data_IF_291367429445
#
_entry.id   IF_291367429445
#
_cell.length_a   1.000
_cell.length_b   1.000
_cell.length_c   1.000
_cell.angle_alpha   90.00
_cell.angle_beta   90.00
_cell.angle_gamma   90.00
#
_symmetry.space_group_name_H-M   'P 1'
#
loop_
_entity.id
_entity.type
_entity.pdbx_description
1 polymer ?
#
# COMPACT_ATOMS: atom_id res chain seq x y z
N UNK A 1 -32.19 -16.31 -20.29
CA UNK A 1 -31.62 -16.73 -19.24
C UNK A 1 -30.44 -16.40 -19.06
N UNK A 2 -29.66 -15.09 -18.73
CA UNK A 2 -28.25 -14.79 -18.90
C UNK A 2 -27.64 -15.08 -17.16
N UNK A 3 -26.86 -15.56 -17.33
CA UNK A 3 -26.18 -15.48 -16.23
C UNK A 3 -25.32 -14.38 -15.95
N UNK A 4 -25.96 -13.62 -15.06
CA UNK A 4 -25.46 -12.64 -14.34
C UNK A 4 -25.25 -12.50 -12.61
N UNK A 5 -25.10 -13.54 -11.88
CA UNK A 5 -25.40 -13.83 -10.48
C UNK A 5 -24.06 -13.39 -9.81
N UNK A 6 -22.89 -13.29 -10.09
CA UNK A 6 -21.61 -13.03 -9.60
C UNK A 6 -21.35 -11.85 -8.63
N UNK A 7 -22.67 -11.01 -8.89
CA UNK A 7 -22.26 -10.00 -7.97
C UNK A 7 -22.85 -9.60 -6.67
N UNK A 8 -23.43 -11.07 -5.77
CA UNK A 8 -24.31 -10.93 -4.64
C UNK A 8 -23.56 -11.20 -3.63
N UNK A 9 -21.72 -11.58 -3.87
CA UNK A 9 -21.03 -12.02 -2.48
C UNK A 9 -20.44 -11.38 -1.70
N UNK A 10 -20.35 -9.88 -1.65
CA UNK A 10 -19.36 -9.44 -1.54
C UNK A 10 -20.20 -8.63 -0.08
N UNK A 11 -19.25 -9.12 0.95
CA UNK A 11 -19.30 -8.93 1.82
C UNK A 11 -19.21 -7.35 2.53
N UNK A 12 -19.79 -6.30 2.79
CA UNK A 12 -19.70 -4.67 2.87
C UNK A 12 -18.73 -4.16 4.33
N UNK A 13 -18.16 -3.30 4.14
CA UNK A 13 -17.33 -2.69 5.50
C UNK A 13 -18.30 -1.22 5.42
N UNK A 14 -19.06 -1.07 6.37
CA UNK A 14 -19.26 0.77 6.49
C UNK A 14 -18.24 0.75 7.43
N UNK A 15 -17.87 1.93 6.64
CA UNK A 15 -17.02 3.28 7.50
C UNK A 15 -18.13 4.28 7.78
N UNK A 16 -19.12 4.36 8.98
CA UNK A 16 -20.14 5.36 9.08
C UNK A 16 -19.70 6.74 8.80
N UNK A 17 -20.36 7.59 8.50
CA UNK A 17 -19.70 8.89 8.53
C UNK A 17 -20.05 9.50 9.98
N UNK A 18 -18.63 10.11 10.17
CA UNK A 18 -18.42 11.24 11.78
C UNK A 18 -20.02 11.61 12.31
N UNK A 19 -20.84 10.96 13.44
CA UNK A 19 -21.95 11.51 14.20
C UNK A 19 -21.08 12.70 15.25
N UNK A 20 -21.49 13.99 15.14
CA UNK A 20 -20.70 14.80 16.09
C UNK A 20 -19.12 14.98 16.17
N UNK A 21 -18.48 15.88 16.73
CA UNK A 21 -17.64 16.22 17.66
C UNK A 21 -16.55 15.12 17.74
N UNK A 22 -16.65 13.90 18.01
CA UNK A 22 -15.71 12.88 17.72
C UNK A 22 -14.78 12.14 16.43
N UNK A 23 -13.46 12.47 16.31
CA UNK A 23 -12.58 12.48 15.28
C UNK A 23 -12.34 10.85 14.53
N UNK A 24 -13.64 9.53 15.20
CA UNK A 24 -13.08 8.27 15.18
C UNK A 24 -14.42 7.58 15.25
N UNK A 25 -14.36 6.53 14.72
CA UNK A 25 -16.19 5.72 14.37
C UNK A 25 -15.74 4.04 14.76
N UNK A 26 -16.15 3.22 14.24
CA UNK A 26 -16.48 2.05 13.73
C UNK A 26 -16.52 0.99 12.73
N UNK A 27 -15.95 0.22 11.91
CA UNK A 27 -16.15 -0.63 11.10
C UNK A 27 -17.15 -1.52 11.44
N UNK A 28 -18.64 -1.66 10.83
CA UNK A 28 -19.30 -2.53 10.65
C UNK A 28 -19.19 -3.59 9.34
N UNK A 29 -19.68 -4.69 9.45
CA UNK A 29 -19.29 -5.87 8.58
C UNK A 29 -21.16 -6.34 8.43
N UNK A 30 -21.48 -6.16 7.21
CA UNK A 30 -22.91 -6.69 7.05
C UNK A 30 -22.83 -8.44 6.89
N UNK A 31 -23.85 -8.88 6.55
CA UNK A 31 -24.17 -9.90 6.01
C UNK A 31 -24.71 -9.85 4.56
N UNK A 32 -24.56 -10.88 3.50
CA UNK A 32 -24.57 -11.02 2.46
C UNK A 32 -26.33 -9.96 1.80
N UNK A 33 -26.73 -9.76 2.68
CA UNK A 33 -27.90 -9.31 2.49
C UNK A 33 -27.74 -7.22 2.52
N UNK A 34 -26.76 -7.31 3.30
CA UNK A 34 -26.71 -5.87 4.13
C UNK A 34 -27.67 -5.51 4.86
N UNK A 35 -28.33 -6.70 5.35
CA UNK A 35 -29.47 -6.05 6.20
C UNK A 35 -29.09 -6.37 8.12
N UNK A 36 -28.25 -6.96 8.77
CA UNK A 36 -27.93 -7.25 9.94
C UNK A 36 -26.14 -6.76 9.76
N UNK A 37 -26.07 -6.09 10.75
CA UNK A 37 -24.64 -5.79 11.05
C UNK A 37 -23.99 -6.01 12.27
N UNK A 38 -22.58 -6.25 12.01
CA UNK A 38 -21.65 -6.75 13.29
C UNK A 38 -20.59 -5.38 13.49
N UNK A 39 -20.36 -5.43 14.64
CA UNK A 39 -18.80 -4.41 14.65
C UNK A 39 -17.85 -5.20 14.09
N UNK A 40 -16.86 -4.78 13.15
CA UNK A 40 -15.60 -5.34 12.48
C UNK A 40 -14.30 -4.75 13.40
N UNK A 41 -14.81 -3.74 14.01
CA UNK A 41 -13.29 -2.58 14.45
C UNK A 41 -13.83 -1.88 14.73
N UNK A 42 -13.65 -1.11 16.46
CA UNK A 42 -14.03 0.22 17.04
C UNK A 42 -12.98 0.82 17.14
N UNK A 43 -12.88 2.39 17.25
CA UNK A 43 -12.34 3.64 17.73
C UNK A 43 -11.36 3.86 15.63
N UNK A 44 -12.01 3.45 14.81
CA UNK A 44 -10.85 3.63 13.70
C UNK A 44 -11.14 5.22 13.27
N UNK A 45 -9.84 5.33 13.41
CA UNK A 45 -9.36 6.96 12.82
C UNK A 45 -10.15 7.17 11.85
N UNK A 46 -10.62 8.84 12.02
CA UNK A 46 -11.05 9.67 10.77
C UNK A 46 -10.70 10.80 10.83
N UNK A 47 -11.21 11.69 10.02
CA UNK A 47 -11.17 13.02 9.82
C UNK A 47 -12.46 13.65 9.58
N UNK A 48 -12.85 14.44 10.18
CA UNK A 48 -14.70 15.11 10.14
C UNK A 48 -14.57 15.95 9.36
N UNK A 49 -13.17 16.55 9.16
CA UNK A 49 -13.52 18.12 8.53
C UNK A 49 -12.73 17.82 6.28
N UNK A 50 -12.33 16.68 6.43
CA UNK A 50 -11.98 15.79 5.16
C UNK A 50 -12.97 14.76 4.58
N UNK A 51 -13.58 13.77 5.80
CA UNK A 51 -14.62 13.03 5.55
C UNK A 51 -14.03 11.28 5.17
N UNK A 52 -12.42 11.86 5.83
CA UNK A 52 -11.81 10.67 5.19
C UNK A 52 -11.33 9.40 6.76
N UNK A 53 -11.57 8.49 6.38
CA UNK A 53 -11.04 7.40 7.56
C UNK A 53 -10.11 6.32 7.04
N UNK A 54 -9.35 6.16 7.89
CA UNK A 54 -8.00 5.25 7.59
C UNK A 54 -8.54 4.13 7.66
N UNK A 55 -9.20 3.30 6.82
CA UNK A 55 -9.67 2.33 6.30
C UNK A 55 -9.28 2.20 4.41
N UNK A 56 -8.33 1.00 4.77
CA UNK A 56 -8.30 0.62 3.03
C UNK A 56 -8.42 -0.49 2.85
N UNK A 57 -8.91 -0.79 1.52
CA UNK A 57 -8.75 -2.62 1.76
C UNK A 57 -7.76 -2.72 0.35
N UNK A 58 -6.75 -3.73 0.56
CA UNK A 58 -5.48 -4.25 -0.22
C UNK A 58 -5.84 -4.11 -1.58
N UNK A 59 -6.03 -3.49 -2.79
CA UNK A 59 -6.45 -3.80 -4.13
C UNK A 59 -6.62 -5.00 -4.96
N UNK A 60 -5.37 -5.94 -5.02
CA UNK A 60 -4.64 -6.56 -5.46
C UNK A 60 -5.54 -7.94 -4.52
N UNK A 61 -5.83 -8.06 -3.37
CA UNK A 61 -6.67 -9.10 -2.76
C UNK A 61 -7.79 -8.60 -2.02
N UNK A 62 -8.57 -9.88 -1.89
CA UNK A 62 -9.62 -10.26 -1.13
C UNK A 62 -9.39 -10.77 0.29
N UNK A 63 -10.40 -9.85 1.46
CA UNK A 63 -10.01 -10.16 2.39
C UNK A 63 -8.88 -9.60 3.45
N UNK A 64 -8.14 -8.67 2.61
CA UNK A 64 -7.19 -7.95 3.23
C UNK A 64 -7.33 -6.39 3.72
N UNK A 65 -7.60 -6.14 4.65
CA UNK A 65 -7.76 -4.65 4.98
C UNK A 65 -6.98 -3.84 5.62
N UNK A 66 -6.13 -2.40 5.71
CA UNK A 66 -5.39 -1.86 6.54
C UNK A 66 -6.44 -1.09 7.68
N UNK A 67 -6.68 -0.40 8.64
CA UNK A 67 -6.79 0.51 9.79
C UNK A 67 -5.95 1.20 10.29
N UNK A 68 -6.18 2.33 10.82
CA UNK A 68 -5.57 3.14 12.01
C UNK A 68 -6.91 3.04 13.19
N UNK A 69 -6.52 2.85 14.20
CA UNK A 69 -7.75 2.92 15.41
C UNK A 69 -6.66 4.09 16.38
N UNK A 70 -7.58 4.67 16.91
CA UNK A 70 -7.60 5.48 18.03
C UNK A 70 -6.89 4.81 19.23
N UNK A 71 -6.23 4.66 19.82
CA UNK A 71 -5.54 4.11 21.22
C UNK A 71 -5.89 4.38 22.62
N UNK A 72 -6.46 5.67 22.54
CA UNK A 72 -6.48 6.53 23.81
C UNK A 72 -8.19 7.13 23.59
N UNK A 73 -9.38 6.31 23.15
CA UNK A 73 -10.24 7.16 22.86
C UNK A 73 -10.88 8.34 24.16
N UNK A 74 -10.64 7.39 25.11
CA UNK A 74 -11.55 8.34 26.64
C UNK A 74 -10.43 9.41 26.83
N UNK A 75 -9.19 9.84 26.95
CA UNK A 75 -8.35 10.30 26.40
C UNK A 75 -8.77 11.87 25.96
N UNK A 76 -8.47 10.89 24.27
CA UNK A 76 -8.39 11.83 22.96
C UNK A 76 -9.83 12.66 23.04
N UNK A 77 -11.33 12.23 23.84
CA UNK A 77 -12.73 12.30 23.52
C UNK A 77 -12.07 13.91 24.85
N UNK A 78 -11.02 14.26 25.07
CA UNK A 78 -11.05 15.44 26.26
C UNK A 78 -9.96 16.53 25.68
N UNK A 79 -8.67 15.71 25.32
CA UNK A 79 -8.03 16.51 25.04
C UNK A 79 -7.72 17.24 23.24
N UNK A 80 -8.52 16.00 22.36
CA UNK A 80 -8.22 16.14 21.03
C UNK A 80 -7.18 15.34 20.66
N UNK A 81 -6.00 14.79 21.34
CA UNK A 81 -4.78 13.76 21.27
C UNK A 81 -5.14 13.07 20.94
N UNK A 82 -4.87 12.25 19.53
CA UNK A 82 -5.12 10.89 19.58
C UNK A 82 -3.86 10.06 19.36
N UNK A 83 -3.68 9.04 19.76
CA UNK A 83 -2.79 7.97 19.95
C UNK A 83 -3.33 7.24 19.09
N UNK A 84 -2.49 6.81 17.70
CA UNK A 84 -2.80 6.30 16.67
C UNK A 84 -2.10 4.86 16.65
N UNK A 85 -2.68 3.65 16.30
CA UNK A 85 -1.98 2.02 15.84
C UNK A 85 -2.71 1.81 15.14
N UNK A 86 -2.13 1.03 14.30
CA UNK A 86 -2.22 0.01 12.58
C UNK A 86 -2.72 -1.13 13.18
N UNK A 87 -3.60 -1.63 12.19
CA UNK A 87 -3.93 -2.74 12.33
C UNK A 87 -4.36 -3.35 10.85
N UNK A 88 -4.03 -4.97 10.89
CA UNK A 88 -4.70 -5.28 9.67
C UNK A 88 -5.44 -6.56 9.94
N UNK A 89 -6.22 -6.61 8.89
CA UNK A 89 -7.32 -8.00 8.52
C UNK A 89 -6.76 -8.95 7.35
N UNK A 90 -6.80 -9.77 7.72
CA UNK A 90 -6.65 -11.11 6.41
C UNK A 90 -8.15 -12.00 6.56
N UNK A 91 -9.17 -11.86 7.09
CA UNK A 91 -10.39 -12.43 6.90
C UNK A 91 -11.54 -11.39 6.67
N UNK A 92 -11.45 -10.73 5.74
CA UNK A 92 -12.52 -9.71 5.90
C UNK A 92 -13.28 -9.13 6.66
N UNK A 93 -12.25 -8.74 8.22
CA UNK A 93 -12.37 -8.25 9.09
C UNK A 93 -13.58 -8.49 9.88
N UNK A 94 -12.48 -10.16 10.14
CA UNK A 94 -13.83 -11.18 10.95
C UNK A 94 -12.64 -10.66 12.65
N UNK A 95 -11.48 -11.00 11.64
CA UNK A 95 -10.60 -10.37 13.24
C UNK A 95 -9.46 -9.28 12.59
N UNK A 96 -8.57 -8.91 13.36
CA UNK A 96 -7.48 -7.64 13.35
C UNK A 96 -6.21 -7.64 13.96
N UNK A 97 -5.46 -7.65 13.71
CA UNK A 97 -3.96 -8.02 14.04
C UNK A 97 -3.46 -6.71 14.17
N UNK A 98 -2.38 -6.67 15.14
CA UNK A 98 -1.34 -5.33 14.67
C UNK A 98 -0.19 -5.91 13.76
N UNK A 99 0.52 -5.01 12.97
CA UNK A 99 1.16 -5.45 11.86
C UNK A 99 2.59 -5.56 12.57
N UNK A 100 3.14 -6.42 12.36
CA UNK A 100 4.03 -7.04 12.93
C UNK A 100 5.70 -6.19 12.34
N UNK A 101 6.49 -5.62 13.07
CA UNK A 101 7.72 -4.70 12.83
C UNK A 101 8.23 -5.79 12.54
N UNK A 102 9.64 -5.22 11.17
CA UNK A 102 10.49 -5.67 10.63
C UNK A 102 11.53 -6.03 11.86
N UNK A 103 12.46 -6.86 11.95
CA UNK A 103 13.85 -7.40 12.63
C UNK A 103 15.00 -5.83 12.88
N UNK A 104 15.13 -5.47 11.30
CA UNK A 104 16.20 -4.39 11.52
C UNK A 104 15.41 -3.57 10.16
N UNK A 105 16.18 -2.56 10.01
CA UNK A 105 15.74 -1.31 9.27
C UNK A 105 16.53 -1.46 7.97
N UNK A 106 16.30 -0.83 7.08
CA UNK A 106 17.40 -0.58 5.54
C UNK A 106 18.42 -0.51 5.58
N UNK A 107 19.19 0.06 6.78
CA UNK A 107 20.53 -0.38 7.10
C UNK A 107 21.03 -1.72 8.43
N UNK A 108 20.31 -2.40 8.30
CA UNK A 108 20.78 -3.75 8.71
C UNK A 108 20.63 -2.93 10.65
N UNK A 109 20.45 -1.97 10.99
CA UNK A 109 20.17 -1.88 12.64
C UNK A 109 19.13 -2.48 12.94
N UNK A 110 18.83 -3.54 13.91
CA UNK A 110 18.03 -3.38 15.22
C UNK A 110 17.26 -2.28 15.14
N UNK A 111 15.66 -3.05 14.99
CA UNK A 111 14.84 -2.13 15.78
C UNK A 111 14.61 -2.26 17.71
N UNK A 112 14.84 -1.13 18.24
CA UNK A 112 14.75 -1.15 19.64
C UNK A 112 13.56 -1.69 20.10
N UNK A 113 12.69 -2.36 20.00
CA UNK A 113 11.05 -2.93 19.82
C UNK A 113 10.99 -4.41 20.74
N UNK A 114 11.34 -4.19 22.15
CA UNK A 114 11.61 -4.83 23.13
C UNK A 114 10.37 -5.14 24.10
N UNK A 115 9.39 -4.26 24.09
CA UNK A 115 8.11 -4.18 24.78
C UNK A 115 6.91 -5.33 23.59
N UNK A 116 6.04 -5.76 24.83
CA UNK A 116 5.11 -6.57 23.69
C UNK A 116 3.85 -5.37 22.95
N UNK A 117 3.74 -4.33 23.31
CA UNK A 117 2.95 -3.07 22.60
C UNK A 117 4.16 -2.73 21.13
N UNK A 118 5.44 -3.02 20.96
CA UNK A 118 5.86 -2.56 19.62
C UNK A 118 5.30 -3.02 18.40
N UNK A 119 5.11 -2.18 17.53
CA UNK A 119 4.30 -2.93 16.29
C UNK A 119 4.92 -1.86 15.13
N UNK A 120 4.52 -2.15 14.19
CA UNK A 120 4.74 -1.49 12.63
C UNK A 120 3.09 -0.53 12.48
N UNK A 121 3.50 0.09 12.87
CA UNK A 121 2.05 1.89 11.93
C UNK A 121 2.76 2.39 10.62
N UNK A 122 1.40 2.70 9.93
CA UNK A 122 1.47 3.05 8.89
C UNK A 122 0.44 4.42 8.63
N UNK A 123 0.94 4.77 8.32
CA UNK A 123 0.04 6.31 8.08
C UNK A 123 -1.19 6.05 6.85
N UNK A 124 -2.01 6.19 6.90
CA UNK A 124 -3.34 6.14 6.52
C UNK A 124 -3.80 7.22 5.90
N UNK A 125 -5.09 7.27 5.11
CA UNK A 125 -5.81 7.79 3.71
C UNK A 125 -6.04 9.60 4.78
N UNK A 126 -6.23 9.48 6.27
CA UNK A 126 -5.91 10.82 6.91
C UNK A 126 -4.76 11.94 6.95
N UNK A 127 -3.66 11.34 6.92
CA UNK A 127 -2.66 11.59 7.17
C UNK A 127 -1.21 11.17 5.90
N UNK A 128 -1.82 11.04 4.87
CA UNK A 128 -1.17 10.91 3.75
C UNK A 128 -0.60 12.35 3.16
N UNK A 129 0.86 12.83 2.75
CA UNK A 129 0.69 13.88 1.91
C UNK A 129 0.38 13.90 -0.06
N UNK A 130 0.45 12.90 -0.45
CA UNK A 130 -0.18 12.36 -1.47
C UNK A 130 -1.81 12.09 -1.75
N UNK A 131 -2.88 13.01 -1.55
CA UNK A 131 -3.78 12.19 -1.42
C UNK A 131 -3.75 11.54 -2.42
N UNK A 132 -5.44 10.87 -1.64
CA UNK A 132 -5.70 9.72 -2.54
C UNK A 132 -4.60 8.44 -2.90
N UNK A 133 -3.28 8.46 -2.07
CA UNK A 133 -2.69 7.22 -2.62
C UNK A 133 -3.13 6.05 -1.62
N UNK A 134 -3.15 5.20 -2.48
CA UNK A 134 -3.39 3.44 -1.67
C UNK A 134 -2.06 2.89 -1.51
N UNK A 135 -2.44 1.68 -0.38
CA UNK A 135 -1.11 1.01 0.28
C UNK A 135 -0.89 -0.18 -1.17
N UNK A 136 -1.65 -0.20 -2.19
CA UNK A 136 -1.45 -1.20 -3.16
C UNK A 136 -1.73 -0.79 -4.35
N UNK A 137 -1.61 -1.76 -5.54
CA UNK A 137 -2.39 -1.21 -7.15
C UNK A 137 -3.00 -2.65 -7.39
N UNK A 138 -3.83 -2.53 -8.35
CA UNK A 138 -4.79 -3.97 -8.29
C UNK A 138 -3.84 -5.04 -9.56
N UNK A 139 -2.97 -4.22 -10.29
CA UNK A 139 -2.10 -5.18 -10.87
C UNK A 139 -0.96 -5.32 -10.04
N UNK A 140 -0.78 -5.55 -8.77
CA UNK A 140 0.41 -5.80 -8.07
C UNK A 140 -0.32 -6.65 -6.76
N UNK A 141 -0.25 -8.13 -7.02
CA UNK A 141 -0.82 -8.85 -6.22
C UNK A 141 0.78 -9.14 -5.18
N UNK A 142 0.49 -9.25 -3.74
CA UNK A 142 0.80 -9.85 -2.77
C UNK A 142 1.93 -8.44 -2.22
N UNK A 143 2.12 -7.28 -3.05
CA UNK A 143 2.93 -6.13 -2.34
C UNK A 143 1.97 -4.71 -2.19
N UNK A 144 2.43 -4.96 -0.66
CA UNK A 144 1.65 -3.41 -0.15
C UNK A 144 3.00 -2.63 0.42
N UNK A 145 2.99 -0.97 -0.09
CA UNK A 145 3.92 -0.64 0.24
C UNK A 145 3.12 1.08 0.81
N UNK A 146 4.17 0.86 2.40
CA UNK A 146 3.81 2.18 3.64
C UNK A 146 4.49 3.09 3.73
N UNK A 147 4.13 3.74 4.03
CA UNK A 147 5.19 5.22 4.78
C UNK A 147 4.73 5.09 6.57
N UNK A 148 5.42 5.15 7.31
CA UNK A 148 5.30 4.90 8.74
C UNK A 148 6.51 4.86 9.60
N UNK A 149 6.09 4.24 10.70
CA UNK A 149 7.49 3.77 12.21
C UNK A 149 6.82 2.69 12.64
N UNK A 150 8.26 2.32 13.35
CA UNK A 150 8.26 0.98 13.76
C UNK A 150 8.35 1.84 15.89
N UNK A 151 6.97 1.41 16.10
CA UNK A 151 7.20 1.71 18.15
C UNK A 151 5.60 1.87 18.68
N UNK A 152 5.43 1.73 19.57
CA UNK A 152 4.20 1.79 20.45
C UNK A 152 2.83 2.36 19.65
N UNK A 153 3.19 3.72 18.94
CA UNK A 153 2.44 4.11 18.29
C UNK A 153 2.58 5.08 17.60
N UNK A 154 2.07 5.20 16.24
CA UNK A 154 1.89 6.00 14.78
C UNK A 154 2.81 7.27 14.81
N UNK A 155 3.83 7.98 14.88
CA UNK A 155 4.30 8.79 15.33
C UNK A 155 3.99 10.14 14.87
N UNK A 156 3.61 11.03 15.35
CA UNK A 156 2.95 12.67 14.98
C UNK A 156 3.99 13.22 14.08
N UNK A 157 5.45 13.32 14.66
CA UNK A 157 6.56 13.93 13.65
C UNK A 157 6.40 13.11 12.34
N UNK A 158 6.18 13.21 11.06
CA UNK A 158 6.21 12.59 10.31
C UNK A 158 7.63 12.57 9.17
N UNK A 159 8.94 13.11 10.33
CA UNK A 159 10.23 13.33 9.76
C UNK A 159 10.84 11.64 10.15
N UNK A 160 9.90 10.62 11.41
CA UNK A 160 9.87 9.93 11.87
C UNK A 160 9.93 8.66 10.93
N UNK A 161 9.25 8.94 9.50
CA UNK A 161 9.09 7.70 9.07
C UNK A 161 9.84 7.67 8.15
N UNK A 162 10.05 6.53 7.70
CA UNK A 162 10.45 5.14 6.41
C UNK A 162 9.12 4.74 5.98
N UNK A 163 9.97 4.32 5.00
CA UNK A 163 9.41 3.63 3.95
C UNK A 163 9.24 2.02 3.63
N UNK A 164 7.96 1.36 3.87
CA UNK A 164 8.18 -0.34 4.18
C UNK A 164 7.65 -1.05 2.77
N UNK A 165 7.73 -2.03 2.75
CA UNK A 165 7.20 -2.63 1.84
C UNK A 165 6.55 -4.30 2.38
N UNK A 166 5.51 -4.99 2.21
CA UNK A 166 5.40 -6.30 2.33
C UNK A 166 5.18 -6.65 0.99
N UNK A 167 5.97 -8.07 1.14
CA UNK A 167 5.56 -8.81 -0.47
C UNK A 167 4.74 -10.46 -0.50
N UNK A 168 4.02 -10.27 1.08
CA UNK A 168 3.36 -11.56 1.20
C UNK A 168 2.11 -10.99 1.66
N UNK A 169 1.40 -10.54 1.36
CA UNK A 169 0.14 -9.61 2.04
C UNK A 169 -0.38 -8.62 2.83
N UNK A 170 0.75 -8.53 3.95
CA UNK A 170 0.92 -8.26 5.01
C UNK A 170 1.58 -9.03 6.18
N UNK A 171 1.54 -9.91 5.85
CA UNK A 171 2.13 -11.12 7.02
C UNK A 171 3.60 -10.96 7.33
N UNK A 172 4.51 -10.20 6.55
CA UNK A 172 5.52 -9.74 7.07
C UNK A 172 5.81 -8.61 6.87
N UNK A 173 7.00 -7.92 7.11
CA UNK A 173 7.74 -6.13 6.25
C UNK A 173 8.79 -6.16 6.52
N UNK A 174 8.89 -5.65 5.44
CA UNK A 174 10.82 -4.79 5.39
C UNK A 174 10.83 -3.28 5.42
N UNK A 175 11.46 -2.71 5.98
CA UNK A 175 12.17 -1.40 5.72
C UNK A 175 13.05 -1.41 4.21
N UNK A 176 12.44 -0.89 3.28
CA UNK A 176 13.38 -0.73 2.20
C UNK A 176 14.03 0.37 1.90
N UNK A 177 13.51 2.00 2.77
CA UNK A 177 14.30 2.95 2.36
C UNK A 177 14.09 3.72 4.28
N UNK A 178 15.06 4.04 4.33
CA UNK A 178 15.10 5.61 5.19
C UNK A 178 14.45 6.31 4.75
N UNK A 179 13.53 7.65 5.67
CA UNK A 179 12.68 8.55 5.72
C UNK A 179 11.57 7.88 4.56
N UNK A 180 11.07 9.22 4.26
CA UNK A 180 9.14 8.35 3.81
C UNK A 180 9.63 9.20 2.45
N UNK A 181 9.11 8.23 1.58
CA UNK A 181 9.59 8.85 0.07
C UNK A 181 7.42 8.18 -0.61
N UNK A 182 7.57 9.42 -1.80
CA UNK A 182 6.46 8.79 -2.45
C UNK A 182 7.05 7.76 -3.68
N UNK A 183 5.88 6.59 -3.84
CA UNK A 183 6.37 5.63 -4.65
C UNK A 183 5.28 5.55 -5.15
N UNK A 184 5.65 4.52 -6.70
CA UNK A 184 4.64 4.04 -7.46
C UNK A 184 5.68 2.66 -8.50
N UNK A 185 4.33 1.88 -8.05
CA UNK A 185 4.42 0.79 -8.91
C UNK A 185 4.21 0.76 -10.63
N UNK A 186 4.78 0.37 -11.55
CA UNK A 186 4.23 -0.44 -12.65
C UNK A 186 5.16 -1.35 -13.37
N UNK A 187 4.61 -1.78 -14.43
CA UNK A 187 4.79 -2.75 -14.75
C UNK A 187 4.28 -3.80 -14.28
N UNK A 188 2.58 -3.96 -13.95
CA UNK A 188 2.25 -4.81 -12.52
C UNK A 188 3.23 -5.07 -11.74
N UNK A 189 4.26 -4.49 -11.35
CA UNK A 189 5.04 -4.48 -9.90
C UNK A 189 6.47 -4.76 -10.34
N UNK A 190 6.91 -5.19 -11.80
CA UNK A 190 8.20 -5.32 -12.27
C UNK A 190 8.97 -4.02 -11.92
N UNK A 191 8.77 -2.97 -11.84
CA UNK A 191 9.03 -1.36 -11.89
C UNK A 191 8.32 -0.83 -10.35
N UNK A 192 9.33 -0.72 -9.25
CA UNK A 192 9.08 0.07 -8.31
C UNK A 192 10.14 1.50 -8.25
N UNK A 193 9.48 2.46 -8.39
CA UNK A 193 9.63 3.92 -8.08
C UNK A 193 9.97 4.34 -6.57
N UNK A 194 10.65 5.01 -6.18
CA UNK A 194 10.64 6.05 -5.12
C UNK A 194 11.28 7.81 -5.44
N UNK A 195 10.63 8.46 -4.45
CA UNK A 195 11.07 9.63 -4.28
C UNK A 195 10.78 10.48 -3.25
N UNK A 196 11.93 11.48 -2.70
CA UNK A 196 11.94 11.89 -1.69
C UNK A 196 10.93 12.97 -1.74
N UNK A 197 9.70 12.93 -0.66
CA UNK A 197 8.80 13.65 -0.17
C UNK A 197 8.84 14.86 0.67
N UNK A 198 10.32 15.06 0.71
CA UNK A 198 10.73 16.17 1.85
C UNK A 198 11.47 17.16 1.13
N UNK A 199 12.36 16.90 0.75
CA UNK A 199 13.73 17.87 0.27
C UNK A 199 13.55 17.69 -1.24
N UNK A 200 13.87 18.74 -1.74
CA UNK A 200 14.33 19.20 -3.34
C UNK A 200 15.27 18.03 -3.50
N UNK A 201 14.51 17.52 -4.71
CA UNK A 201 15.54 16.62 -5.67
C UNK A 201 14.74 16.28 -6.66
N UNK A 202 16.02 15.85 -7.93
CA UNK A 202 15.98 16.13 -9.05
C UNK A 202 16.18 14.18 -9.26
N UNK A 203 16.58 13.23 -7.91
CA UNK A 203 16.48 11.83 -8.69
C UNK A 203 15.36 11.23 -7.75
N UNK A 204 15.01 9.93 -8.76
CA UNK A 204 13.89 8.85 -8.53
C UNK A 204 15.24 7.78 -8.04
N UNK A 205 15.11 6.84 -7.17
CA UNK A 205 15.54 5.58 -7.27
C UNK A 205 14.68 4.79 -7.62
N UNK A 206 14.92 3.68 -8.30
CA UNK A 206 13.92 2.28 -8.66
C UNK A 206 14.63 1.13 -8.46
N UNK A 207 13.57 0.32 -8.17
CA UNK A 207 13.81 -1.22 -8.64
C UNK A 207 13.25 -2.01 -9.64
N UNK A 208 13.60 -3.09 -10.08
CA UNK A 208 13.38 -4.26 -10.76
C UNK A 208 13.45 -5.39 -10.19
N UNK A 209 13.61 -5.67 -8.70
CA UNK A 209 13.58 -6.69 -8.07
C UNK A 209 12.88 -6.76 -6.49
N UNK A 210 11.74 -6.32 -6.98
CA UNK A 210 10.37 -5.86 -5.46
C UNK A 210 11.15 -5.14 -4.50
N UNK A 211 11.89 -3.72 -4.70
CA UNK A 211 13.00 -3.85 -3.42
C UNK A 211 13.74 -3.69 -3.09
N UNK A 212 14.40 -5.17 -3.62
CA UNK A 212 15.58 -5.61 -2.97
C UNK A 212 17.02 -4.79 -3.16
N UNK A 213 17.30 -4.14 -4.33
CA UNK A 213 17.82 -3.72 -4.64
C UNK A 213 17.71 -2.06 -5.38
N UNK A 214 18.55 -1.24 -5.37
CA UNK A 214 17.99 0.06 -5.60
C UNK A 214 19.14 1.04 -6.94
N UNK A 215 18.37 1.36 -8.05
CA UNK A 215 19.49 1.94 -8.95
C UNK A 215 18.73 3.50 -8.92
N UNK A 216 19.83 4.46 -9.04
CA UNK A 216 19.21 6.12 -9.19
C UNK A 216 19.33 6.52 -10.64
N UNK A 217 18.19 7.63 -10.75
CA UNK A 217 17.87 7.87 -11.92
C UNK A 217 17.57 9.75 -11.77
N UNK A 218 18.47 10.66 -12.44
CA UNK A 218 18.21 11.82 -12.61
C UNK A 218 16.79 12.30 -13.44
N UNK A 219 15.67 12.62 -13.42
CA UNK A 219 14.69 12.83 -14.13
C UNK A 219 14.76 14.56 -14.09
N UNK A 220 15.65 15.36 -13.54
CA UNK A 220 15.52 16.62 -13.91
C UNK A 220 16.85 17.57 -13.80
N UNK A 221 17.20 18.37 -14.45
CA UNK A 221 18.72 19.38 -14.28
C UNK A 221 18.59 19.71 -12.99
N UNK A 222 17.23 20.27 -12.87
CA UNK A 222 17.09 21.32 -11.12
C UNK A 222 16.20 20.31 -10.32
N UNK A 223 16.74 20.76 -9.01
CA UNK A 223 16.34 20.00 -8.06
C UNK A 223 14.53 20.65 -7.89
N UNK A 224 13.89 19.92 -7.43
CA UNK A 224 12.13 20.35 -7.09
C UNK A 224 11.62 19.98 -5.99
N UNK A 225 10.95 20.31 -5.36
CA UNK A 225 9.94 19.63 -4.32
C UNK A 225 9.21 19.10 -4.98
N UNK A 226 9.37 17.51 -4.69
CA UNK A 226 8.06 16.68 -5.04
C UNK A 226 6.92 16.65 -4.61
N UNK A 227 5.72 16.70 -5.09
CA UNK A 227 4.14 16.76 -4.72
C UNK A 227 3.78 15.70 -4.51
N UNK A 228 3.57 14.43 -6.04
CA UNK A 228 3.55 13.18 -6.04
C UNK A 228 4.49 12.73 -7.19
N UNK A 229 4.13 11.38 -6.82
CA UNK A 229 4.91 10.64 -8.12
C UNK A 229 3.59 9.86 -8.55
N UNK A 230 3.05 9.71 -9.90
CA UNK A 230 1.95 8.88 -10.65
C UNK A 230 2.23 8.38 -11.76
N UNK A 231 1.32 7.33 -12.19
CA UNK A 231 1.50 6.04 -13.36
C UNK A 231 -0.05 5.83 -13.48
N UNK A 232 -0.56 5.12 -14.51
CA UNK A 232 -1.60 4.78 -15.00
C UNK A 232 -2.66 3.91 -13.60
N UNK A 233 -3.68 4.54 -13.34
CA UNK A 233 -3.83 3.62 -12.35
C UNK A 233 -4.21 2.39 -12.12
N UNK A 234 -4.29 1.38 -12.95
CA UNK A 234 -4.29 -0.12 -12.70
C UNK A 234 -2.48 -0.40 -12.26
N UNK A 235 -1.40 0.25 -12.64
CA UNK A 235 0.19 -0.11 -12.17
C UNK A 235 0.48 -0.51 -13.56
N UNK A 236 0.04 -0.88 -14.86
CA UNK A 236 0.68 -1.86 -15.91
C UNK A 236 1.21 -1.27 -16.94
N UNK A 237 1.60 0.53 -16.32
CA UNK A 237 2.49 1.25 -17.24
C UNK A 237 3.70 1.45 -17.12
N UNK A 238 4.64 1.21 -17.91
CA UNK A 238 6.24 1.72 -17.42
C UNK A 238 6.40 3.31 -17.32
N UNK A 239 5.46 3.91 -18.10
CA UNK A 239 5.58 5.62 -17.66
C UNK A 239 4.92 6.00 -16.43
N UNK A 240 6.20 7.23 -16.23
CA UNK A 240 5.68 7.93 -14.54
C UNK A 240 5.57 9.44 -14.72
N UNK A 241 4.57 9.97 -13.97
CA UNK A 241 4.89 11.26 -14.15
C UNK A 241 5.15 11.81 -13.00
N UNK A 242 6.17 12.94 -12.41
CA UNK A 242 6.90 13.08 -11.18
C UNK A 242 6.34 14.41 -11.15
N UNK A 243 5.19 15.00 -10.24
CA UNK A 243 4.54 16.15 -10.37
C UNK A 243 5.47 17.12 -8.91
N UNK A 244 5.49 18.14 -9.02
CA UNK A 244 5.71 19.28 -8.21
C UNK A 244 6.67 20.26 -8.97
N UNK A 245 7.01 21.43 -7.88
CA UNK A 245 7.41 22.45 -8.40
C UNK A 245 9.11 23.23 -7.90
N UNK A 246 9.83 23.93 -8.82
CA UNK A 246 10.89 24.39 -8.60
C UNK A 246 10.91 25.59 -7.69
N UNK A 247 12.11 25.39 -6.38
CA UNK A 247 12.50 26.47 -5.74
C UNK A 247 12.38 27.61 -6.73
N UNK A 248 11.44 28.84 -6.79
CA UNK A 248 11.52 30.15 -7.42
C UNK A 248 11.14 30.96 -6.36
N UNK A 249 11.24 32.26 -6.32
CA UNK A 249 10.76 33.25 -5.37
C UNK A 249 9.44 34.17 -5.92
N UNK A 250 9.03 33.26 -7.55
CA UNK A 250 7.75 33.74 -8.26
C UNK A 250 6.60 32.68 -8.23
N UNK A 251 6.51 32.49 -7.32
CA UNK A 251 5.27 30.89 -7.65
C UNK A 251 5.26 30.55 -8.98
N UNK A 252 6.31 29.84 -9.00
CA UNK A 252 5.91 28.73 -10.63
C UNK A 252 5.18 27.77 -10.68
N UNK A 253 4.39 27.63 -11.64
CA UNK A 253 3.02 26.43 -11.97
C UNK A 253 3.70 25.03 -11.60
N UNK A 254 3.06 24.34 -10.93
CA UNK A 254 3.37 23.11 -11.11
C UNK A 254 3.69 22.25 -12.54
N UNK A 255 4.81 21.93 -12.27
CA UNK A 255 5.96 21.09 -13.31
C UNK A 255 5.21 19.33 -13.07
N UNK A 256 5.28 18.70 -14.39
CA UNK A 256 5.24 17.62 -14.33
C UNK A 256 6.06 16.96 -15.35
N UNK A 257 7.10 15.78 -14.92
CA UNK A 257 8.37 15.70 -15.09
C UNK A 257 7.92 14.12 -16.14
N UNK A 258 8.51 13.27 -16.97
CA UNK A 258 7.90 12.44 -18.02
C UNK A 258 8.74 11.53 -18.12
N UNK A 259 9.03 10.50 -17.12
CA UNK A 259 9.86 9.08 -16.98
C UNK A 259 9.42 8.38 -17.76
N UNK A 260 9.66 7.42 -18.84
CA UNK A 260 9.99 6.71 -19.65
C UNK A 260 10.84 5.18 -19.09
N UNK A 261 10.29 4.13 -18.33
CA UNK A 261 10.83 2.94 -18.63
C UNK A 261 10.68 1.75 -19.61
N UNK A 262 10.57 2.21 -20.68
CA UNK A 262 9.84 1.29 -21.50
C UNK A 262 11.36 0.56 -22.27
N UNK A 263 12.41 1.07 -22.02
CA UNK A 263 13.62 0.65 -22.45
C UNK A 263 14.71 -0.07 -21.03
N UNK A 264 14.15 0.07 -20.21
CA UNK A 264 14.44 -1.20 -19.27
C UNK A 264 14.76 -3.02 -19.46
N UNK A 265 13.38 -3.40 -20.57
CA UNK A 265 13.59 -4.67 -20.71
C UNK A 265 12.96 -4.76 -22.09
N UNK A 266 13.13 -5.33 -23.18
CA UNK A 266 12.96 -5.24 -24.32
C UNK A 266 11.83 -6.79 -25.34
N UNK A 267 12.22 -7.86 -23.90
CA UNK A 267 11.01 -9.04 -24.26
C UNK A 267 9.95 -9.23 -23.08
N UNK A 268 9.09 -9.26 -23.69
CA UNK A 268 7.71 -9.86 -22.91
C UNK A 268 8.18 -11.08 -22.24
N UNK A 269 7.63 -11.15 -20.68
CA UNK A 269 7.52 -12.30 -20.15
C UNK A 269 6.13 -13.76 -20.73
N UNK A 270 7.33 -14.22 -20.87
CA UNK A 270 6.27 -15.71 -21.45
C UNK A 270 5.95 -16.73 -20.19
N UNK A 271 4.60 -16.97 -20.22
CA UNK A 271 3.93 -17.97 -19.19
C UNK A 271 4.01 -19.01 -19.77
N UNK A 272 4.54 -20.24 -19.59
CA UNK A 272 4.58 -21.82 -19.84
C UNK A 272 4.38 -21.94 -18.75
N UNK A 273 2.68 -22.59 -18.66
CA UNK A 273 2.97 -23.65 -17.24
C UNK A 273 3.23 -25.03 -17.02
N UNK A 274 3.97 -25.29 -18.60
CA UNK A 274 4.55 -27.12 -18.37
C UNK A 274 5.16 -27.10 -18.69
N UNK A 275 6.29 -25.92 -18.52
CA UNK A 275 7.88 -25.94 -17.80
C UNK A 275 8.24 -25.18 -16.99
N UNK A 276 9.28 -25.67 -16.44
CA UNK A 276 9.82 -24.69 -15.14
C UNK A 276 10.81 -23.85 -15.72
N UNK A 277 11.12 -23.83 -16.49
CA UNK A 277 11.72 -22.10 -17.45
C UNK A 277 10.79 -21.31 -18.06
N UNK A 278 9.43 -20.92 -17.20
CA UNK A 278 8.65 -19.87 -17.16
C UNK A 278 9.30 -18.50 -16.60
N UNK A 279 8.76 -17.56 -17.28
CA UNK A 279 9.30 -16.47 -16.43
C UNK A 279 8.11 -16.28 -15.29
N UNK A 280 7.60 -17.28 -15.23
CA UNK A 280 6.59 -17.05 -13.81
C UNK A 280 7.02 -17.54 -12.68
N UNK A 281 6.87 -17.20 -11.69
CA UNK A 281 6.72 -18.15 -10.23
C UNK A 281 5.60 -18.15 -9.80
N UNK A 282 5.48 -19.61 -8.93
CA UNK A 282 3.73 -19.08 -8.19
C UNK A 282 4.17 -18.46 -6.89
N UNK A 283 2.97 -17.98 -6.44
CA UNK A 283 3.25 -17.16 -5.40
C UNK A 283 1.93 -17.39 -4.61
N UNK A 284 2.14 -17.51 -3.39
CA UNK A 284 1.06 -17.34 -2.38
C UNK A 284 0.85 -16.87 -1.16
N UNK A 285 -0.30 -15.78 -0.79
CA UNK A 285 0.31 -14.96 0.42
C UNK A 285 0.35 -15.30 2.07
N UNK A 286 0.55 -16.71 1.88
CA UNK A 286 0.62 -17.58 3.51
C UNK A 286 1.05 -18.72 3.13
N UNK A 287 1.52 -19.77 3.93
CA UNK A 287 1.34 -21.28 3.76
C UNK A 287 -0.08 -22.10 3.78
N UNK A 288 -1.04 -21.00 4.46
CA UNK A 288 -1.62 -21.75 4.85
C UNK A 288 -3.33 -21.17 4.19
N UNK A 289 -4.33 -21.45 3.66
CA UNK A 289 -5.63 -20.85 3.26
C UNK A 289 -6.11 -19.77 3.32
N UNK A 290 -6.02 -18.68 2.65
CA UNK A 290 -6.65 -17.42 2.81
C UNK A 290 -7.78 -17.28 2.18
N UNK A 291 -9.07 -17.60 3.04
CA UNK A 291 -10.07 -17.11 2.29
C UNK A 291 -10.72 -18.59 1.63
N UNK A 292 -9.76 -19.48 1.92
CA UNK A 292 -10.14 -20.91 1.08
C UNK A 292 -9.64 -21.25 -0.28
N UNK A 293 -8.59 -20.25 -0.53
CA UNK A 293 -7.89 -19.92 -1.63
C UNK A 293 -6.28 -20.16 -1.33
N UNK A 294 -5.61 -20.65 -2.32
CA UNK A 294 -4.03 -21.36 -1.95
C UNK A 294 -2.90 -20.69 -3.04
N UNK A 295 -2.73 -20.41 -4.58
CA UNK A 295 -2.09 -19.93 -5.46
C UNK A 295 -2.40 -18.82 -6.22
N UNK A 296 -1.79 -18.10 -7.20
CA UNK A 296 -1.07 -17.49 -8.14
C UNK A 296 0.09 -17.44 -9.08
N UNK A 297 0.10 -16.58 -9.97
CA UNK A 297 1.72 -16.76 -10.63
C UNK A 297 2.05 -15.26 -10.70
N UNK A 298 3.41 -14.68 -10.50
CA UNK A 298 3.55 -14.12 -11.35
C UNK A 298 5.32 -13.74 -11.75
N UNK A 299 4.99 -12.78 -12.68
CA UNK A 299 6.53 -13.05 -13.67
C UNK A 299 8.11 -12.59 -12.68
N UNK A 300 8.81 -13.64 -12.39
CA UNK A 300 9.80 -13.59 -11.89
C UNK A 300 10.93 -13.14 -12.87
N UNK A 301 11.77 -12.50 -12.59
CA UNK A 301 13.31 -12.24 -13.56
C UNK A 301 13.07 -10.74 -13.98
N UNK A 302 14.58 -10.43 -13.42
CA UNK A 302 15.20 -8.81 -14.10
C UNK A 302 15.20 -8.34 -15.33
N UNK A 303 14.90 -9.09 -16.44
CA UNK A 303 14.88 -9.19 -17.71
C UNK A 303 13.77 -8.69 -18.67
N UNK A 304 12.46 -9.18 -17.89
CA UNK A 304 11.34 -9.38 -19.21
C UNK A 304 10.39 -8.26 -18.27
N UNK A 305 9.04 -7.84 -19.32
CA UNK A 305 8.05 -7.07 -18.85
C UNK A 305 7.07 -7.81 -19.05
N UNK A 306 5.90 -7.32 -17.99
CA UNK A 306 4.23 -7.92 -18.13
C UNK A 306 4.05 -6.96 -19.20
N UNK A 307 3.59 -8.16 -20.67
CA UNK A 307 2.52 -7.12 -21.06
C UNK A 307 0.95 -7.28 -20.59
N UNK A 308 0.06 -6.02 -20.47
CA UNK A 308 -1.19 -6.02 -20.38
C UNK A 308 -1.92 -7.20 -20.58
N UNK A 309 -1.87 -8.31 -19.64
CA UNK A 309 -3.15 -8.81 -19.26
C UNK A 309 -2.92 -9.97 -18.23
N UNK A 310 -2.86 -10.33 -17.19
CA UNK A 310 -3.22 -11.40 -16.08
C UNK A 310 -4.49 -11.09 -15.79
N UNK A 311 -5.58 -12.00 -17.16
CA UNK A 311 -6.84 -12.04 -16.85
C UNK A 311 -7.05 -13.23 -15.41
N UNK A 312 -7.51 -12.49 -14.66
CA UNK A 312 -8.16 -13.18 -13.26
C UNK A 312 -8.06 -14.75 -13.65
N UNK A 313 -7.14 -15.52 -13.04
CA UNK A 313 -7.52 -17.22 -13.03
C UNK A 313 -8.87 -16.97 -12.61
N UNK A 314 -9.91 -17.68 -13.40
CA UNK A 314 -11.25 -18.22 -12.84
C UNK A 314 -10.86 -19.66 -12.47
N UNK A 315 -10.27 -20.32 -11.32
CA UNK A 315 -10.56 -21.41 -10.87
C UNK A 315 -11.88 -21.50 -10.97
N UNK A 316 -12.27 -22.41 -11.94
CA UNK A 316 -13.57 -23.27 -12.03
C UNK A 316 -12.88 -24.80 -11.22
N UNK A 317 -13.65 -25.11 -10.18
CA UNK A 317 -13.32 -25.96 -9.56
C UNK A 317 -14.63 -26.44 -9.73
N UNK A 318 -14.92 -28.11 -10.21
CA UNK A 318 -15.36 -29.26 -10.36
C UNK A 318 -15.64 -29.84 -8.61
#
# INVERSE_FOLDING_TARGET
>A
MDHDSHHRDRLTIYAPALQSTMKWGSLLKSDFTGTLFVTSLDYVNGDVYTGLVDFERISSMEGIALANVVANPQEAASTGSKVLQSKITHNDGGTWEYLTPPQQDSLGMPYQCNDTNCHLHLRGSTMHRAKGKSFSKPSVVGSIVGVGNVGENLAQDYTASSTFISRDAGFSWEEIHKKSHFWEFGDSGSILVMVNDKEATNHVIFSTNEGLAWTEYQFADKEMFVKDIITEPSGKSRRFIVLGDFMSPLHVPIVAVHIDFSSLTTRQCDLDVSNDDSDFEWWSPSENCLLGQQRGRLCGGQSNYLATEIQGMELSMH
#
